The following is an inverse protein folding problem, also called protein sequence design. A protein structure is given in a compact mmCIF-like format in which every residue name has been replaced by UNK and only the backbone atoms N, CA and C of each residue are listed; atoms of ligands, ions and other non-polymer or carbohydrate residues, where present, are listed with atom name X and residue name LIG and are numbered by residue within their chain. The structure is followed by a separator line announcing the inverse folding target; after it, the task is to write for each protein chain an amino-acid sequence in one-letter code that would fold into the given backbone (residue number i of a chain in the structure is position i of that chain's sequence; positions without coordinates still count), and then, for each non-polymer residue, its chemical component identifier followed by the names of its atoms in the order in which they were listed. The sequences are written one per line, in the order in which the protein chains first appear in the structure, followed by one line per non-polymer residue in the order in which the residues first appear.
data_IF_039892794365
#
_entry.id   IF_039892794365
#
_cell.length_a   1.000
_cell.length_b   1.000
_cell.length_c   1.000
_cell.angle_alpha   90.00
_cell.angle_beta   90.00
_cell.angle_gamma   90.00
#
_symmetry.space_group_name_H-M   'P 1'
#
loop_
_entity.id
_entity.type
_entity.pdbx_description
1 polymer ?
#
# COMPACT_ATOMS: atom_id res chain seq x y z
N UNK A 1 15.28 3.37 -14.31
CA UNK A 1 13.93 3.00 -14.93
C UNK A 1 12.87 3.12 -13.43
N UNK A 2 11.43 3.73 -14.06
CA UNK A 2 10.54 4.83 -13.07
C UNK A 2 9.97 3.41 -12.45
N UNK A 3 10.25 3.70 -10.39
CA UNK A 3 9.47 3.04 -9.36
C UNK A 3 8.57 4.22 -9.23
N UNK A 4 7.46 3.44 -9.05
CA UNK A 4 6.10 3.99 -8.03
C UNK A 4 5.69 3.27 -7.57
N UNK A 5 5.05 4.15 -6.23
CA UNK A 5 4.84 3.80 -5.01
C UNK A 5 3.23 4.89 -4.76
N UNK A 6 2.26 4.23 -4.53
CA UNK A 6 1.24 4.98 -4.46
C UNK A 6 0.42 4.44 -3.13
N UNK A 7 0.61 5.21 -1.94
CA UNK A 7 0.04 4.64 -0.74
C UNK A 7 -1.45 5.53 -0.24
N UNK A 8 -2.64 5.12 0.05
CA UNK A 8 -3.68 5.44 1.01
C UNK A 8 -3.79 5.24 1.99
N UNK A 9 -3.98 6.31 2.64
CA UNK A 9 -4.30 5.79 4.06
C UNK A 9 -5.55 5.70 4.46
N UNK A 10 -6.55 4.69 5.16
CA UNK A 10 -8.17 4.86 5.43
C UNK A 10 -8.10 5.34 6.56
N UNK A 11 -9.69 5.48 7.29
CA UNK A 11 -10.38 5.86 8.32
C UNK A 11 -10.38 4.78 9.20
N UNK A 12 -10.35 3.60 8.48
CA UNK A 12 -10.55 2.43 9.17
C UNK A 12 -9.08 1.21 9.43
N UNK A 13 -9.55 0.49 10.79
CA UNK A 13 -8.48 -0.50 11.20
C UNK A 13 -9.36 -1.58 10.95
N UNK A 14 -9.10 -2.99 10.10
CA UNK A 14 -10.14 -3.96 9.91
C UNK A 14 -9.00 -5.64 10.29
N UNK A 15 -10.05 -6.11 10.35
CA UNK A 15 -9.28 -7.76 10.23
C UNK A 15 -10.20 -8.51 9.43
N UNK A 16 -9.47 -9.19 8.40
CA UNK A 16 -10.08 -9.80 6.61
C UNK A 16 -10.67 -10.94 7.66
N UNK A 17 -9.65 -11.78 8.88
CA UNK A 17 -10.11 -12.85 9.21
C UNK A 17 -10.90 -13.07 10.10
N UNK A 18 -10.88 -12.09 11.24
CA UNK A 18 -11.97 -11.58 11.57
C UNK A 18 -13.65 -11.28 11.38
N UNK A 19 -13.99 -10.69 10.14
CA UNK A 19 -14.54 -10.00 9.11
C UNK A 19 -15.02 -8.59 10.63
N UNK A 20 -14.16 -7.57 11.01
CA UNK A 20 -14.34 -6.81 11.70
C UNK A 20 -13.58 -5.38 10.78
N UNK A 21 -14.55 -4.16 11.24
CA UNK A 21 -13.50 -2.96 10.49
C UNK A 21 -14.24 -1.70 11.98
N UNK A 22 -13.41 -0.94 12.24
CA UNK A 22 -13.57 0.02 13.36
C UNK A 22 -12.96 1.18 12.52
N UNK A 23 -13.11 2.23 13.55
CA UNK A 23 -12.60 3.28 13.01
C UNK A 23 -11.23 3.40 13.54
N UNK A 24 -10.25 3.37 12.82
CA UNK A 24 -8.70 4.06 13.02
C UNK A 24 -8.04 4.67 13.95
N UNK A 25 -6.97 4.30 14.40
CA UNK A 25 -5.87 5.15 15.46
C UNK A 25 -5.18 5.90 14.90
N UNK A 26 -4.25 6.62 15.32
CA UNK A 26 -3.09 6.96 15.08
C UNK A 26 -1.63 5.85 14.85
N UNK A 27 -1.83 5.05 15.72
CA UNK A 27 -0.97 3.86 15.20
C UNK A 27 -1.34 2.39 14.60
N UNK A 28 -2.94 2.46 14.52
CA UNK A 28 -3.70 1.48 14.10
C UNK A 28 -4.47 1.69 12.56
N UNK A 29 -4.15 1.76 11.16
CA UNK A 29 -4.80 2.03 10.17
C UNK A 29 -4.64 1.54 8.98
N UNK A 30 -5.90 0.80 8.30
CA UNK A 30 -5.66 -0.01 6.99
C UNK A 30 -4.77 0.96 5.70
N UNK A 31 -4.11 0.46 4.90
CA UNK A 31 -3.75 1.08 3.80
C UNK A 31 -4.10 0.02 2.18
N UNK A 32 -4.51 1.35 1.07
CA UNK A 32 -4.23 0.62 -0.16
C UNK A 32 -3.21 1.13 -0.93
N UNK A 33 -1.89 -0.15 -1.09
CA UNK A 33 -1.00 0.83 -1.92
C UNK A 33 -1.22 0.07 -3.61
N UNK A 34 -0.55 0.98 -4.34
CA UNK A 34 0.02 0.32 -5.50
C UNK A 34 1.79 0.53 -5.58
N UNK A 35 2.46 -0.69 -5.98
CA UNK A 35 3.84 -0.38 -6.49
C UNK A 35 3.84 -0.98 -8.08
N UNK A 36 5.16 -0.11 -8.63
CA UNK A 36 5.44 -0.34 -9.85
C UNK A 36 6.57 -0.24 -9.92
N UNK A 37 7.17 -1.58 -10.22
CA UNK A 37 8.79 -1.32 -10.87
C UNK A 37 9.08 -2.54 -11.78
N UNK A 38 10.31 -2.23 -12.12
CA UNK A 38 10.69 -3.31 -13.56
C UNK A 38 9.57 -4.16 -14.41
N UNK A 39 8.50 -3.45 -14.64
CA UNK A 39 7.61 -3.72 -15.52
C UNK A 39 6.55 -4.73 -14.90
N UNK A 40 6.53 -5.00 -13.82
CA UNK A 40 5.41 -5.20 -12.36
C UNK A 40 4.66 -4.49 -11.99
N UNK A 41 3.33 -4.43 -11.86
CA UNK A 41 2.23 -3.74 -11.20
C UNK A 41 1.43 -4.97 -10.40
N UNK A 42 1.54 -3.93 -8.98
CA UNK A 42 0.86 -4.65 -7.84
C UNK A 42 -0.03 -3.93 -7.13
N UNK A 43 -1.06 -4.49 -6.68
CA UNK A 43 -1.90 -3.71 -5.55
C UNK A 43 -1.76 -4.63 -4.27
N UNK A 44 -2.09 -3.65 -3.22
CA UNK A 44 -1.41 -4.28 -1.91
C UNK A 44 -2.52 -3.82 -0.89
N UNK A 45 -2.79 -4.55 -0.03
CA UNK A 45 -4.24 -4.53 1.01
C UNK A 45 -3.78 -4.42 2.48
N UNK A 46 -3.20 -3.67 3.50
CA UNK A 46 -3.29 -3.82 4.44
C UNK A 46 -4.17 -4.22 5.36
N UNK A 47 -4.06 -4.94 6.43
CA UNK A 47 -5.50 -5.36 7.58
C UNK A 47 -4.64 -5.13 9.27
N UNK A 48 -4.91 -3.65 9.50
CA UNK A 48 -3.82 -3.69 10.64
C UNK A 48 -4.71 -4.47 12.37
N UNK A 49 -5.86 -4.68 12.25
CA UNK A 49 -5.95 -5.57 13.77
C UNK A 49 -4.95 -6.64 13.34
N UNK A 50 -5.06 -7.47 12.18
CA UNK A 50 -4.41 -9.04 12.34
C UNK A 50 -2.75 -9.02 11.84
N UNK A 51 -2.45 -7.44 11.42
CA UNK A 51 -1.20 -7.44 11.11
C UNK A 51 -1.28 -7.99 9.27
N UNK A 52 -2.46 -8.38 8.79
CA UNK A 52 -2.54 -9.28 7.31
C UNK A 52 -2.23 -8.55 6.06
N UNK A 53 -1.67 -8.65 4.94
CA UNK A 53 -1.49 -8.41 3.90
C UNK A 53 -2.28 -9.15 2.80
N UNK A 54 -2.78 -8.94 1.90
CA UNK A 54 -3.25 -9.17 0.21
C UNK A 54 -2.44 -8.51 -0.74
N UNK A 55 -1.59 -9.13 -1.02
CA UNK A 55 -1.20 -8.67 -2.73
C UNK A 55 -2.06 -9.52 -3.87
N UNK A 56 -2.18 -8.26 -5.04
CA UNK A 56 -2.48 -9.05 -6.16
C UNK A 56 -1.42 -8.48 -7.80
N UNK A 57 -1.16 -9.26 -8.13
CA UNK A 57 -0.18 -8.86 -9.10
C UNK A 57 -1.53 -8.01 -10.75
N UNK A 58 -0.73 -7.27 -11.23
CA UNK A 58 -2.00 -6.43 -12.10
C UNK A 58 -1.56 -6.39 -13.41
N UNK A 59 -0.12 -7.50 -13.46
CA UNK A 59 0.23 -8.26 -14.85
C UNK A 59 1.30 -6.58 -15.06
N UNK A 60 2.13 -6.71 -16.31
CA UNK A 60 3.33 -5.84 -16.69
C UNK A 60 2.31 -5.06 -17.71
N UNK A 61 0.87 -5.05 -17.98
CA UNK A 61 -0.08 -4.30 -19.26
C UNK A 61 -0.53 -3.03 -18.36
N UNK A 62 0.25 -2.18 -17.42
CA UNK A 62 -0.61 -1.08 -16.96
C UNK A 62 -0.02 -0.04 -17.36
N UNK A 63 -0.88 0.84 -18.36
CA UNK A 63 0.18 1.81 -18.75
C UNK A 63 -0.16 3.45 -18.13
N UNK A 64 -1.04 3.41 -16.91
CA UNK A 64 -0.89 4.25 -15.69
C UNK A 64 -1.28 3.87 -14.54
N UNK A 65 -0.17 3.42 -13.81
CA UNK A 65 -0.70 3.33 -12.50
C UNK A 65 -1.36 3.93 -11.41
N UNK A 66 -0.80 5.06 -11.57
CA UNK A 66 -1.16 6.27 -10.62
C UNK A 66 -3.03 6.40 -10.35
N UNK A 67 -3.08 6.54 -12.21
CA UNK A 67 -4.54 6.87 -12.45
C UNK A 67 -5.56 5.74 -12.31
N UNK A 68 -4.80 4.54 -12.61
CA UNK A 68 -5.61 3.00 -12.31
C UNK A 68 -5.52 3.08 -10.56
N UNK A 69 -4.44 3.73 -9.74
CA UNK A 69 -4.56 3.49 -8.20
C UNK A 69 -5.70 4.88 -8.01
N UNK A 70 -5.78 6.06 -8.26
CA UNK A 70 -6.99 6.76 -8.13
C UNK A 70 -8.29 6.68 -8.03
N UNK A 71 -8.37 5.83 -9.60
CA UNK A 71 -9.72 5.56 -9.68
C UNK A 71 -10.24 4.27 -8.73
N UNK A 72 -9.64 3.37 -8.57
CA UNK A 72 -10.11 2.02 -7.97
C UNK A 72 -10.02 2.57 -6.80
N UNK A 73 -8.77 3.51 -5.81
CA UNK A 73 -9.57 3.57 -4.64
C UNK A 73 -10.47 4.41 -4.32
N UNK A 74 -10.58 5.82 -4.88
CA UNK A 74 -12.02 6.48 -4.60
C UNK A 74 -13.29 5.67 -5.14
N UNK A 75 -13.40 4.84 -5.79
CA UNK A 75 -14.57 3.96 -6.17
C UNK A 75 -14.57 3.24 -5.16
N UNK A 76 -13.51 2.43 -3.99
CA UNK A 76 -14.02 1.19 -3.40
C UNK A 76 -14.11 2.02 -1.89
N UNK A 77 -13.20 2.76 -1.99
CA UNK A 77 -12.92 3.56 -0.64
C UNK A 77 -13.00 4.68 -0.37
N UNK A 78 -13.57 5.50 -1.48
CA UNK A 78 -13.65 7.03 -1.03
C UNK A 78 -14.27 7.96 0.30
N UNK A 79 -15.11 6.68 0.60
CA UNK A 79 -15.80 7.35 1.64
C UNK A 79 -15.11 7.12 3.02
N UNK A 80 -13.97 6.05 2.65
CA UNK A 80 -12.67 6.21 4.22
C UNK A 80 -11.33 6.49 3.66
N UNK A 81 -11.36 7.45 2.45
CA UNK A 81 -10.16 7.77 2.50
C UNK A 81 -9.85 9.29 3.37
N UNK A 82 -8.57 9.21 3.80
CA UNK A 82 -8.06 10.21 4.33
C UNK A 82 -7.01 11.00 4.26
N UNK A 83 -5.74 9.99 3.24
CA UNK A 83 -4.52 10.57 2.88
C UNK A 83 -4.20 9.63 1.85
N UNK A 84 -3.53 10.32 0.96
CA UNK A 84 -2.76 9.63 0.13
C UNK A 84 -1.79 10.27 -0.52
N UNK A 85 -0.51 9.61 -0.74
CA UNK A 85 0.74 9.89 -1.57
C UNK A 85 0.98 9.34 -2.63
N UNK A 86 1.74 9.97 -3.41
CA UNK A 86 2.42 9.55 -4.32
C UNK A 86 3.73 9.58 -4.69
N UNK A 87 4.55 8.34 -5.15
CA UNK A 87 6.04 8.90 -4.87
C UNK A 87 6.60 8.32 -6.36
N UNK A 88 6.94 9.15 -7.11
CA UNK A 88 7.63 8.52 -8.57
C UNK A 88 9.01 8.93 -8.20
N UNK A 89 9.81 7.81 -8.94
CA UNK A 89 11.45 8.22 -8.88
C UNK A 89 11.99 7.10 -9.80
N UNK A 90 13.38 7.41 -10.13
CA UNK A 90 14.20 6.88 -10.98
C UNK A 90 14.99 6.06 -10.66
N UNK A 91 15.48 6.55 -9.40
CA UNK A 91 16.42 6.29 -8.42
C UNK A 91 15.60 4.73 -7.45
N UNK A 92 14.84 3.96 -8.18
CA UNK A 92 14.58 2.64 -7.43
C UNK A 92 14.33 2.88 -5.74
N UNK A 93 13.88 1.76 -5.20
CA UNK A 93 14.01 1.84 -3.52
C UNK A 93 14.59 3.28 -2.96
N UNK A 94 15.45 3.17 -2.85
CA UNK A 94 16.50 4.42 -2.03
C UNK A 94 15.96 5.73 -2.35
N UNK A 95 15.28 6.04 -3.91
CA UNK A 95 14.70 7.10 -4.00
C UNK A 95 13.21 7.58 -3.16
N UNK A 96 12.48 6.18 -3.15
CA UNK A 96 11.53 5.83 -2.97
C UNK A 96 11.47 5.93 -1.10
N UNK A 97 12.53 5.69 -0.43
CA UNK A 97 12.63 6.22 0.81
C UNK A 97 12.88 6.93 1.01
N UNK A 98 13.75 7.71 0.47
CA UNK A 98 13.68 9.49 0.32
C UNK A 98 12.97 10.47 0.29
N UNK A 99 12.10 9.52 -0.40
CA UNK A 99 10.69 10.45 -0.67
C UNK A 99 9.39 10.50 0.21
N UNK A 100 9.49 9.47 0.96
CA UNK A 100 8.53 9.10 2.30
C UNK A 100 9.27 10.23 3.19
N UNK A 101 10.69 10.13 3.59
CA UNK A 101 11.03 10.80 4.70
C UNK A 101 11.07 12.58 4.29
N UNK A 102 10.78 12.77 3.11
CA UNK A 102 10.72 14.39 2.91
C UNK A 102 9.12 14.59 2.68
N UNK A 103 7.94 13.53 3.04
CA UNK A 103 6.88 14.27 3.38
C UNK A 103 6.70 13.31 4.68
N UNK A 104 7.76 13.47 5.66
CA UNK A 104 7.77 12.70 7.02
C UNK A 104 7.24 11.58 7.44
N UNK A 105 6.90 10.72 6.51
CA UNK A 105 6.76 9.14 6.54
C UNK A 105 8.05 8.99 6.74
N UNK A 106 7.83 7.50 7.72
CA UNK A 106 8.83 6.71 8.08
C UNK A 106 9.35 5.97 6.88
N UNK A 107 10.54 5.51 6.78
CA UNK A 107 11.21 4.99 5.28
C UNK A 107 10.72 3.36 5.40
N UNK A 108 9.97 3.12 6.16
CA UNK A 108 9.74 1.40 5.95
C UNK A 108 9.02 1.06 5.16
N UNK A 109 9.84 0.34 4.52
CA UNK A 109 9.30 -0.87 2.96
C UNK A 109 9.74 -2.44 3.29
N UNK A 110 8.43 -2.69 3.36
CA UNK A 110 8.55 -4.22 3.40
C UNK A 110 8.72 -4.80 1.93
N UNK A 111 9.65 -5.83 1.78
CA UNK A 111 10.33 -6.47 0.63
C UNK A 111 9.90 -7.95 0.64
N UNK A 112 8.84 -8.79 0.29
CA UNK A 112 8.08 -9.77 -0.21
C UNK A 112 9.17 -10.16 -0.68
N UNK A 113 9.04 -11.67 -1.07
CA UNK A 113 9.97 -12.41 -2.33
C UNK A 113 9.43 -12.14 -3.60
N UNK A 114 7.94 -11.78 -3.73
CA UNK A 114 6.93 -11.59 -5.03
C UNK A 114 7.78 -10.29 -5.88
N UNK A 115 8.19 -9.28 -5.02
CA UNK A 115 8.62 -8.37 -5.50
C UNK A 115 7.60 -7.16 -5.11
N UNK A 116 6.59 -7.15 -4.54
CA UNK A 116 5.46 -6.34 -4.36
C UNK A 116 5.84 -5.51 -3.30
N UNK A 117 6.80 -4.48 -3.48
CA UNK A 117 6.95 -3.84 -2.25
C UNK A 117 6.32 -2.77 -1.71
N UNK A 118 5.63 -2.62 -0.78
CA UNK A 118 4.83 -1.20 0.14
C UNK A 118 5.49 -1.04 1.53
N UNK A 119 4.73 0.03 2.05
CA UNK A 119 4.83 1.19 3.14
C UNK A 119 4.10 0.16 4.17
N UNK A 120 5.09 -0.11 5.35
CA UNK A 120 4.13 -0.63 6.42
C UNK A 120 4.52 0.80 7.72
N UNK A 121 3.53 1.42 8.58
CA UNK A 121 3.58 2.20 9.45
C UNK A 121 4.78 1.63 10.90
N UNK A 122 5.11 2.57 11.22
CA UNK A 122 6.64 1.74 11.92
C UNK A 122 5.57 0.86 13.62
N UNK A 123 7.03 -0.27 13.36
CA UNK A 123 6.13 -1.10 15.01
C UNK A 123 5.53 -2.43 14.52
N UNK A 124 4.88 -1.90 12.80
CA UNK A 124 4.22 -3.06 12.29
C UNK A 124 4.80 -4.35 11.62
N UNK A 125 3.97 -5.36 11.48
CA UNK A 125 4.93 -5.92 10.63
C UNK A 125 3.96 -7.06 9.65
N UNK A 126 3.66 -6.80 8.26
CA UNK A 126 3.11 -7.44 7.46
C UNK A 126 2.89 -9.09 7.28
N UNK A 127 2.55 -9.85 7.47
CA UNK A 127 2.72 -10.95 6.20
C UNK A 127 0.88 -11.37 5.85
N UNK A 128 0.87 -12.40 4.78
CA UNK A 128 0.06 -12.80 4.51
C UNK A 128 -0.71 -14.04 5.64
N UNK A 129 -1.27 -13.66 6.14
CA UNK A 129 -2.31 -14.88 7.59
C UNK A 129 -3.64 -14.58 6.81
N UNK A 130 -4.10 -14.88 5.78
CA UNK A 130 -5.24 -15.09 5.10
C UNK A 130 -5.38 -15.14 3.57
N UNK A 131 -6.34 -15.48 3.15
CA UNK A 131 -6.49 -15.69 1.43
C UNK A 131 -7.41 -15.47 1.20
N UNK A 132 -7.81 -14.33 0.04
CA UNK A 132 -8.76 -13.33 -0.30
C UNK A 132 -9.87 -14.36 -0.31
N UNK A 133 -10.88 -14.53 -0.08
CA UNK A 133 -12.00 -15.28 -0.75
C UNK A 133 -12.63 -14.65 -2.14
#
# INVERSE_FOLDING_TARGET
MKTVLVVFFLSVQSSYSGDTETTATEEAFDTVQFYSANGTNWRIRTYARDQDVHIWSLGSDVADLVALARAHTEKHYGEVLTEGYIIETEEGLEGVRHELEQRGLPPNLELPPSGAVFWAPPGTTYRSRSVPR
#
